data_IF_280419185282
#
_entry.id   IF_280419185282
#
_cell.length_a   1.000
_cell.length_b   1.000
_cell.length_c   1.000
_cell.angle_alpha   90.00
_cell.angle_beta   90.00
_cell.angle_gamma   90.00
#
_symmetry.space_group_name_H-M   'P 1'
#
loop_
_entity.id
_entity.type
_entity.pdbx_description
1 polymer ?
#
# COMPACT_ATOMS: atom_id res chain seq x y z
N UNK A 1 -5.19 -2.03 1.76
CA UNK A 1 -5.41 -1.60 0.66
C UNK A 1 -4.17 -0.74 -0.05
N UNK A 2 -3.23 -1.03 -0.97
CA UNK A 2 -2.26 0.08 -1.55
C UNK A 2 -2.51 -0.20 -2.84
N UNK A 3 -2.22 0.84 -3.26
CA UNK A 3 -2.21 0.25 -4.53
C UNK A 3 -0.78 1.84 -5.38
N UNK A 4 0.14 0.51 -5.89
CA UNK A 4 1.51 1.65 -6.27
C UNK A 4 1.54 1.84 -7.89
N UNK A 5 2.35 2.40 -8.37
CA UNK A 5 2.75 3.29 -10.02
C UNK A 5 2.79 2.01 -10.77
N UNK A 6 1.96 1.79 -11.71
CA UNK A 6 1.86 0.21 -13.03
C UNK A 6 3.43 0.36 -13.63
N UNK A 7 4.48 1.47 -13.15
CA UNK A 7 6.10 1.63 -14.10
C UNK A 7 6.61 0.60 -12.99
N UNK A 8 6.28 0.38 -11.89
CA UNK A 8 7.28 -0.67 -11.18
C UNK A 8 7.26 -2.19 -11.49
N UNK A 9 8.58 -2.63 -11.78
CA UNK A 9 9.08 -3.99 -12.13
C UNK A 9 8.80 -4.47 -10.80
N UNK A 10 8.62 -6.26 -11.05
CA UNK A 10 8.53 -7.33 -10.22
C UNK A 10 9.70 -7.45 -8.54
N UNK A 11 11.05 -7.03 -8.64
CA UNK A 11 11.99 -7.29 -8.24
C UNK A 11 11.60 -5.91 -7.20
N UNK A 12 11.19 -4.89 -7.42
CA UNK A 12 10.87 -3.08 -6.77
C UNK A 12 9.60 -3.81 -5.99
N UNK A 13 8.73 -3.94 -6.63
CA UNK A 13 7.30 -5.00 -5.97
C UNK A 13 7.94 -5.54 -4.93
N UNK A 14 8.74 -6.47 -4.91
CA UNK A 14 9.08 -7.57 -3.74
C UNK A 14 9.54 -6.86 -2.32
N UNK A 15 10.68 -5.93 -3.32
CA UNK A 15 11.34 -5.12 -2.43
C UNK A 15 10.58 -4.14 -1.00
N UNK A 16 9.52 -3.47 -1.90
CA UNK A 16 8.45 -2.61 -1.16
C UNK A 16 7.50 -3.73 -0.14
N UNK A 17 7.27 -4.61 -0.51
CA UNK A 17 6.82 -6.04 0.18
C UNK A 17 7.07 -6.14 1.40
N UNK A 18 8.11 -6.70 1.53
CA UNK A 18 9.59 -6.97 2.55
C UNK A 18 10.04 -5.57 2.99
N UNK A 19 9.64 -4.55 2.87
CA UNK A 19 9.76 -2.99 3.40
C UNK A 19 9.11 -2.85 4.53
N UNK A 20 7.55 -3.29 4.12
CA UNK A 20 5.89 -2.71 4.89
C UNK A 20 6.02 -4.02 5.79
N UNK A 21 6.22 -5.24 5.24
CA UNK A 21 6.21 -6.42 6.53
C UNK A 21 7.00 -5.99 7.12
N UNK A 22 8.39 -5.65 7.65
CA UNK A 22 9.02 -5.18 8.51
C UNK A 22 9.27 -4.37 9.13
N UNK A 23 8.00 -3.49 8.55
CA UNK A 23 7.79 -2.22 9.54
C UNK A 23 6.35 -2.54 10.15
N UNK A 24 5.23 -3.47 9.61
CA UNK A 24 4.43 -4.05 10.45
C UNK A 24 4.78 -4.93 11.30
N UNK A 25 5.79 -5.94 11.16
CA UNK A 25 6.28 -6.55 12.12
C UNK A 25 7.29 -5.52 13.25
N UNK A 26 7.64 -4.72 13.38
CA UNK A 26 8.43 -3.99 13.94
C UNK A 26 7.37 -3.06 14.73
N UNK A 27 5.98 -2.96 14.46
CA UNK A 27 5.06 -2.18 15.16
C UNK A 27 4.51 -3.36 15.93
N UNK A 28 4.90 -4.28 15.99
CA UNK A 28 4.32 -5.16 16.83
C UNK A 28 3.03 -6.24 15.85
N UNK A 29 2.65 -6.14 14.60
CA UNK A 29 1.88 -7.18 14.06
C UNK A 29 2.16 -8.24 13.91
N UNK A 30 0.82 -9.05 13.44
CA UNK A 30 1.10 -10.68 13.73
C UNK A 30 0.07 -11.06 12.52
N UNK A 31 0.18 -12.29 12.14
CA UNK A 31 -0.65 -12.52 11.31
C UNK A 31 -0.46 -11.78 9.58
N UNK A 32 0.62 -11.42 9.45
CA UNK A 32 0.93 -10.51 7.85
C UNK A 32 0.78 -11.59 6.52
N UNK A 33 -0.62 -10.86 6.05
CA UNK A 33 -1.29 -12.29 4.92
C UNK A 33 -1.20 -10.73 3.96
N UNK A 34 0.16 -11.09 2.47
CA UNK A 34 0.19 -9.86 1.33
C UNK A 34 -1.02 -10.84 0.47
N UNK A 35 -1.01 -10.12 -0.16
CA UNK A 35 -2.13 -10.33 -1.55
C UNK A 35 -1.76 -9.36 -2.84
N UNK A 36 -0.88 -10.11 -3.66
CA UNK A 36 -0.58 -9.15 -5.01
C UNK A 36 -2.14 -9.33 -5.91
N UNK A 37 -3.13 -8.27 -6.21
CA UNK A 37 -3.42 -8.67 -7.54
C UNK A 37 -3.14 -8.13 -8.97
N UNK A 38 -2.19 -7.44 -9.49
CA UNK A 38 -1.12 -7.34 -9.94
C UNK A 38 -2.07 -5.91 -10.62
N UNK A 39 -2.01 -5.74 -11.93
CA UNK A 39 -2.09 -4.38 -12.93
C UNK A 39 -3.37 -4.37 -13.32
N UNK A 40 -4.22 -3.80 -12.74
CA UNK A 40 -5.72 -3.45 -13.09
C UNK A 40 -5.88 -1.73 -13.56
N UNK A 41 -6.59 -1.30 -14.40
CA UNK A 41 -7.12 -0.41 -14.92
C UNK A 41 -7.87 0.40 -14.18
N UNK A 42 -7.49 1.45 -13.82
CA UNK A 42 -8.22 2.42 -12.50
C UNK A 42 -9.36 2.95 -13.62
N UNK A 43 -10.41 3.34 -12.21
CA UNK A 43 -11.68 3.69 -12.76
C UNK A 43 -11.78 5.63 -13.57
N UNK A 44 -10.40 6.20 -13.01
CA UNK A 44 -10.27 7.95 -13.73
C UNK A 44 -9.19 7.48 -13.48
N UNK A 45 -8.43 8.22 -14.05
CA UNK A 45 -6.64 8.75 -14.03
C UNK A 45 -6.46 9.54 -12.81
N UNK A 46 -5.60 9.31 -11.84
CA UNK A 46 -5.36 9.47 -10.67
C UNK A 46 -3.71 10.60 -10.83
N UNK A 47 -3.69 11.57 -10.31
CA UNK A 47 -2.49 12.50 -10.48
C UNK A 47 -1.73 12.39 -8.72
N UNK A 48 0.01 11.81 -9.06
CA UNK A 48 0.69 11.94 -7.95
C UNK A 48 2.26 12.88 -7.91
N UNK A 49 2.10 13.40 -7.51
CA UNK A 49 3.63 14.06 -7.57
C UNK A 49 4.59 13.59 -6.41
N UNK A 50 5.76 13.84 -7.19
CA UNK A 50 7.00 13.01 -6.41
C UNK A 50 7.47 13.59 -5.52
N UNK A 51 8.62 13.26 -4.52
CA UNK A 51 9.71 14.11 -4.49
C UNK A 51 10.64 15.02 -4.85
N UNK A 52 10.49 14.07 -6.02
CA UNK A 52 11.26 15.23 -7.36
C UNK A 52 10.52 16.60 -8.19
N UNK A 53 9.50 16.77 -7.45
CA UNK A 53 8.68 17.55 -7.91
C UNK A 53 7.63 17.15 -9.30
N UNK A 54 7.87 15.97 -10.10
CA UNK A 54 7.29 15.85 -11.25
C UNK A 54 5.66 15.34 -10.90
N UNK A 55 4.76 15.76 -11.63
CA UNK A 55 3.47 15.35 -11.87
C UNK A 55 2.98 14.29 -12.73
N UNK A 56 2.84 12.61 -11.98
CA UNK A 56 2.67 12.01 -12.93
C UNK A 56 0.91 11.59 -12.92
N UNK A 57 0.69 11.21 -14.34
CA UNK A 57 -0.83 11.01 -14.48
C UNK A 57 -0.76 9.37 -14.40
N UNK A 58 -1.51 8.35 -13.44
CA UNK A 58 -1.42 6.93 -14.28
C UNK A 58 -2.93 6.83 -14.72
N UNK A 59 -3.38 5.78 -15.12
CA UNK A 59 -4.70 5.37 -15.73
C UNK A 59 -4.40 3.60 -14.79
N UNK A 60 -3.54 2.96 -15.13
CA UNK A 60 -3.41 1.45 -14.36
C UNK A 60 -2.43 1.87 -12.75
N UNK A 61 -2.56 0.69 -12.16
CA UNK A 61 -2.04 0.99 -10.89
C UNK A 61 -2.04 -0.73 -10.11
N UNK A 62 -0.74 -1.00 -9.69
CA UNK A 62 -1.08 -2.59 -8.49
C UNK A 62 -1.54 -2.10 -7.57
N UNK A 63 -2.38 -3.21 -7.59
CA UNK A 63 -3.19 -3.42 -6.23
C UNK A 63 -2.52 -4.82 -5.33
N UNK A 64 -1.75 -3.98 -4.02
CA UNK A 64 -1.68 -4.73 -2.71
C UNK A 64 -2.58 -4.67 -1.40
N UNK A 65 -2.82 -6.06 -1.27
CA UNK A 65 -3.52 -6.11 -0.17
C UNK A 65 -2.91 -6.55 1.05
N UNK A 66 -2.95 -5.90 1.81
CA UNK A 66 -2.30 -6.39 3.22
C UNK A 66 -3.19 -6.67 4.10
N UNK A 67 -3.07 -7.93 4.83
CA UNK A 67 -4.38 -8.70 6.13
C UNK A 67 -3.37 -8.66 7.34
N UNK A 68 -3.40 -8.16 8.11
CA UNK A 68 -2.56 -8.08 9.57
C UNK A 68 -3.30 -7.40 10.62
N UNK A 69 -2.91 -8.30 11.40
CA UNK A 69 -3.12 -8.03 13.13
C UNK A 69 -2.32 -6.92 13.80
N UNK A 70 -2.28 -5.34 14.47
CA UNK A 70 -1.38 -4.66 14.61
C UNK A 70 -2.09 -4.35 15.56
N UNK A 71 -1.38 -3.33 17.20
CA UNK A 71 -1.78 -2.80 17.78
C UNK A 71 -2.41 -1.27 16.88
N UNK A 72 -3.59 -0.55 17.81
CA UNK A 72 -4.05 0.72 17.45
C UNK A 72 -2.96 1.64 17.80
N UNK A 73 -1.92 2.15 17.79
CA UNK A 73 -1.00 2.57 17.98
C UNK A 73 -0.13 3.25 17.12
N UNK A 74 -0.05 1.88 16.51
CA UNK A 74 0.92 1.61 15.00
C UNK A 74 0.58 1.87 13.95
N UNK A 75 -0.77 1.96 13.80
CA UNK A 75 -1.71 2.39 12.79
C UNK A 75 -1.27 4.08 12.23
N UNK A 76 -0.83 4.71 12.68
CA UNK A 76 -0.75 5.77 12.49
C UNK A 76 0.77 6.37 11.45
N UNK A 77 2.09 5.45 12.55
CA UNK A 77 2.92 5.42 12.00
C UNK A 77 3.11 4.69 10.70
N UNK A 78 2.14 3.71 10.30
CA UNK A 78 2.23 3.02 8.98
C UNK A 78 1.56 4.12 7.75
N UNK A 79 0.24 4.30 8.16
CA UNK A 79 -0.55 5.40 7.09
C UNK A 79 0.35 6.10 6.73
N UNK A 80 1.19 7.10 7.81
CA UNK A 80 2.21 8.08 7.48
C UNK A 80 3.21 7.79 6.41
N UNK A 81 3.87 7.04 6.91
CA UNK A 81 4.58 6.01 5.90
C UNK A 81 4.38 5.34 4.35
N UNK A 82 3.02 5.37 4.60
CA UNK A 82 2.64 4.85 3.16
C UNK A 82 2.15 5.82 2.66
N UNK A 83 1.41 6.85 3.30
CA UNK A 83 1.39 8.23 2.34
C UNK A 83 2.53 9.14 1.98
N UNK A 84 3.80 9.09 2.66
CA UNK A 84 4.96 9.18 2.29
C UNK A 84 5.80 8.81 0.98
N UNK A 85 5.49 7.66 1.17
CA UNK A 85 6.65 7.39 0.08
C UNK A 85 5.24 7.41 -1.57
N UNK A 86 6.42 7.64 -2.26
CA UNK A 86 6.36 8.19 -3.72
C UNK A 86 5.69 7.04 -4.31
N UNK A 87 6.33 5.85 -4.28
CA UNK A 87 5.70 4.54 -5.26
C UNK A 87 4.58 4.27 -4.72
N UNK A 88 3.60 4.83 -3.93
CA UNK A 88 2.05 4.22 -3.42
C UNK A 88 1.57 5.36 -3.97
N UNK A 89 0.31 5.13 -4.68
CA UNK A 89 -0.50 6.58 -5.41
C UNK A 89 -1.52 6.90 -4.35
N UNK A 90 -2.24 5.92 -3.87
CA UNK A 90 -3.32 5.72 -2.94
C UNK A 90 -3.14 4.60 -2.06
N UNK A 91 -3.59 4.75 -0.57
CA UNK A 91 -4.03 3.81 0.06
C UNK A 91 -5.02 4.31 1.12
N UNK A 92 -5.55 3.24 1.59
CA UNK A 92 -6.56 3.02 2.33
C UNK A 92 -6.68 1.86 3.19
N UNK A 93 -6.89 2.20 4.16
CA UNK A 93 -6.65 1.14 5.38
C UNK A 93 -7.95 0.98 6.55
N UNK A 94 -8.40 -0.12 6.60
CA UNK A 94 -9.73 -0.52 7.02
C UNK A 94 -9.73 -1.57 8.18
N UNK A 95 -10.82 -1.06 9.12
CA UNK A 95 -10.47 -2.13 9.90
C UNK A 95 -11.99 -3.06 9.88
N UNK A 96 -11.11 -4.50 9.63
CA UNK A 96 -12.50 -5.38 9.07
C UNK A 96 -13.61 -6.06 10.58
N UNK A 97 -14.70 -5.78 11.00
CA UNK A 97 -15.71 -6.36 11.62
C UNK A 97 -16.14 -7.63 11.09
N UNK A 98 -16.68 -8.29 12.01
CA UNK A 98 -17.32 -9.72 11.51
C UNK A 98 -18.92 -9.50 11.22
N UNK A 99 -19.08 -9.71 9.81
CA UNK A 99 -20.10 -9.17 9.43
C UNK A 99 -21.58 -10.25 9.86
N UNK A 100 -22.70 -9.94 10.32
CA UNK A 100 -23.80 -10.26 11.23
C UNK A 100 -25.02 -9.73 10.18
N UNK A 101 -25.27 -10.45 9.65
CA UNK A 101 -26.61 -10.36 8.77
C UNK A 101 -28.04 -10.46 9.82
#
# INVERSE_FOLDING_TARGET
MAVLRPDMTEDERLVLTHKYEELLVAGGGMYIDVFNRGVIPLAYSIRRKNKAGETNTYVDGIYLLFTYCTKPESINILEETLKADDNIIRTMTSKIRKRKY
#
